data_IF_503602609051
#
_entry.id   IF_503602609051
#
_cell.length_a   1.000
_cell.length_b   1.000
_cell.length_c   1.000
_cell.angle_alpha   90.00
_cell.angle_beta   90.00
_cell.angle_gamma   90.00
#
_symmetry.space_group_name_H-M   'P 1'
#
loop_
_entity.id
_entity.type
_entity.pdbx_description
1 polymer ?
#
# COMPACT_ATOMS: atom_id res chain seq x y z
N UNK A 1 3.36 16.69 -11.41
CA UNK A 1 2.55 15.36 -10.97
C UNK A 1 1.44 15.19 -11.74
N UNK A 2 0.77 14.50 -11.79
CA UNK A 2 -0.11 14.00 -12.71
C UNK A 2 -1.47 12.88 -11.28
N UNK A 3 -2.19 13.95 -10.63
CA UNK A 3 -2.96 13.17 -9.80
C UNK A 3 -3.88 12.17 -10.50
N UNK A 4 -4.10 10.43 -9.88
CA UNK A 4 -5.19 9.55 -10.37
C UNK A 4 -6.43 10.19 -10.15
N UNK A 5 -7.49 9.59 -11.27
CA UNK A 5 -8.94 9.90 -11.20
C UNK A 5 -9.21 8.15 -11.17
N UNK A 6 -10.38 8.32 -10.21
CA UNK A 6 -11.18 6.86 -9.99
C UNK A 6 -11.24 5.71 -10.86
N UNK A 7 -10.93 6.26 -12.50
CA UNK A 7 -11.20 5.44 -13.51
C UNK A 7 -10.00 5.00 -13.69
N UNK A 8 -8.70 5.91 -13.17
CA UNK A 8 -7.29 4.70 -13.06
C UNK A 8 -6.98 3.77 -12.36
N UNK A 9 -8.16 3.61 -10.86
CA UNK A 9 -7.73 2.92 -9.95
C UNK A 9 -9.26 1.81 -9.86
N UNK A 10 -10.03 2.05 -10.72
CA UNK A 10 -11.41 1.14 -10.29
C UNK A 10 -11.50 -0.19 -10.18
N UNK A 11 -10.31 -0.82 -11.10
CA UNK A 11 -10.17 -2.52 -11.67
C UNK A 11 -8.78 -2.47 -11.42
N UNK A 12 -7.84 -2.20 -10.33
CA UNK A 12 -6.11 -1.99 -10.16
C UNK A 12 -6.23 -3.71 -9.43
N UNK A 13 -7.29 -3.37 -8.03
CA UNK A 13 -7.33 -4.67 -7.38
C UNK A 13 -7.94 -6.33 -7.86
N UNK A 14 -8.63 -5.84 -8.97
CA UNK A 14 -9.30 -7.22 -9.82
C UNK A 14 -8.25 -7.41 -11.02
N UNK A 15 -7.52 -7.17 -11.27
CA UNK A 15 -6.26 -7.49 -12.51
C UNK A 15 -4.91 -7.56 -11.76
N UNK A 16 -4.48 -7.56 -10.55
CA UNK A 16 -3.28 -8.09 -9.91
C UNK A 16 -3.36 -9.40 -10.60
N UNK A 17 -4.22 -10.67 -10.11
CA UNK A 17 -4.01 -11.76 -10.65
C UNK A 17 -3.16 -11.85 -11.99
N UNK A 18 -3.65 -11.37 -13.23
CA UNK A 18 -3.66 -10.97 -14.24
C UNK A 18 -2.35 -10.27 -14.83
N UNK A 19 -2.10 -9.28 -14.05
CA UNK A 19 -0.86 -8.38 -13.91
C UNK A 19 0.52 -9.52 -13.28
N UNK A 20 0.43 -10.15 -12.17
CA UNK A 20 1.08 -11.31 -11.66
C UNK A 20 1.77 -12.09 -12.64
N UNK A 21 0.46 -12.79 -13.17
CA UNK A 21 0.48 -13.83 -14.43
C UNK A 21 1.69 -12.93 -16.02
N UNK A 22 1.39 -12.21 -16.08
CA UNK A 22 2.08 -11.36 -17.36
C UNK A 22 3.44 -10.87 -16.74
N UNK A 23 3.41 -10.94 -15.40
CA UNK A 23 4.93 -9.84 -15.25
C UNK A 23 5.58 -11.59 -14.96
N UNK A 24 5.13 -12.91 -14.41
CA UNK A 24 5.92 -13.82 -13.92
C UNK A 24 6.33 -14.64 -16.01
N UNK A 25 5.44 -14.23 -16.81
CA UNK A 25 5.63 -14.94 -17.74
C UNK A 25 6.88 -13.71 -18.67
N UNK A 26 7.09 -12.89 -17.87
CA UNK A 26 7.98 -12.02 -18.57
C UNK A 26 9.34 -11.65 -17.93
N UNK A 27 9.15 -12.10 -16.67
CA UNK A 27 10.51 -11.77 -15.56
C UNK A 27 10.73 -12.80 -15.27
N UNK A 28 10.03 -14.09 -15.07
CA UNK A 28 10.15 -15.27 -14.20
C UNK A 28 9.46 -15.15 -12.91
N UNK A 29 8.94 -13.55 -12.31
CA UNK A 29 8.31 -13.55 -11.05
C UNK A 29 7.12 -12.47 -11.10
N UNK A 30 6.71 -12.31 -9.93
CA UNK A 30 5.33 -11.69 -9.04
C UNK A 30 5.74 -10.79 -8.34
N UNK A 31 4.25 -9.82 -8.54
CA UNK A 31 5.00 -8.58 -8.12
C UNK A 31 5.60 -8.87 -6.58
N UNK A 32 5.41 -9.73 -5.74
CA UNK A 32 6.04 -9.97 -4.37
C UNK A 32 7.68 -10.48 -5.07
N UNK A 33 7.48 -10.89 -5.81
CA UNK A 33 9.21 -11.79 -6.36
C UNK A 33 9.87 -10.86 -6.63
N UNK A 34 9.26 -9.48 -7.29
CA UNK A 34 10.30 -8.76 -7.62
C UNK A 34 10.21 -7.61 -6.78
N UNK A 35 9.32 -7.27 -5.47
CA UNK A 35 9.89 -7.04 -4.10
C UNK A 35 11.46 -7.51 -3.66
N UNK A 36 10.84 -8.54 -3.11
CA UNK A 36 11.99 -9.72 -2.54
C UNK A 36 13.24 -9.57 -3.11
N UNK A 37 13.22 -9.83 -4.52
CA UNK A 37 14.58 -9.50 -5.31
C UNK A 37 15.51 -8.13 -5.54
N UNK A 38 14.14 -6.93 -5.00
CA UNK A 38 15.05 -5.44 -4.96
C UNK A 38 15.47 -5.66 -3.63
N UNK A 39 14.77 -5.99 -2.67
CA UNK A 39 15.59 -6.13 -1.16
C UNK A 39 16.38 -6.97 -0.76
N UNK A 40 16.99 -8.22 -1.86
CA UNK A 40 18.15 -8.76 -1.44
C UNK A 40 17.60 -10.62 -0.49
N UNK A 41 16.13 -9.86 -0.07
CA UNK A 41 15.48 -10.81 0.81
C UNK A 41 14.61 -12.14 -0.11
N UNK A 42 14.72 -13.47 0.57
CA UNK A 42 14.21 -14.77 0.33
C UNK A 42 12.91 -14.62 0.55
N UNK A 43 11.99 -15.18 -0.41
CA UNK A 43 10.77 -15.33 -0.34
C UNK A 43 10.23 -15.97 0.87
N UNK A 44 10.68 -17.08 1.46
CA UNK A 44 9.72 -17.68 2.84
C UNK A 44 10.24 -16.41 3.28
N UNK A 45 11.22 -15.55 3.80
CA UNK A 45 10.90 -14.69 4.80
C UNK A 45 10.30 -13.18 4.79
N UNK A 46 9.93 -13.28 3.55
CA UNK A 46 8.92 -12.24 3.69
C UNK A 46 7.26 -12.82 4.12
N UNK A 47 7.25 -14.16 3.37
CA UNK A 47 5.92 -14.68 3.77
C UNK A 47 5.86 -14.55 5.42
N UNK A 48 6.93 -15.12 5.92
CA UNK A 48 6.95 -15.49 7.35
C UNK A 48 6.64 -13.77 8.25
N UNK A 49 6.94 -12.77 7.55
CA UNK A 49 6.98 -11.48 8.24
C UNK A 49 5.42 -10.55 7.47
N UNK A 50 5.48 -10.67 6.27
CA UNK A 50 3.61 -9.99 5.84
C UNK A 50 2.47 -10.20 6.40
N UNK A 51 2.44 -11.51 7.07
CA UNK A 51 1.20 -12.36 7.31
C UNK A 51 0.85 -11.43 8.72
N UNK A 52 2.26 -10.98 9.50
CA UNK A 52 2.06 -10.55 10.94
C UNK A 52 1.72 -9.31 10.39
N UNK A 53 2.04 -8.46 9.85
CA UNK A 53 1.62 -6.97 9.78
C UNK A 53 0.71 -6.43 9.21
N UNK A 54 0.17 -5.69 9.96
CA UNK A 54 -0.48 -4.96 9.85
C UNK A 54 -0.41 -3.65 9.34
N UNK A 55 -0.80 -3.57 8.28
CA UNK A 55 -1.00 -2.34 7.15
C UNK A 55 -2.52 -1.49 7.62
N UNK A 56 -2.61 -0.31 7.78
CA UNK A 56 -3.39 1.15 7.77
C UNK A 56 -3.74 1.78 6.59
N UNK A 57 -4.47 1.93 5.89
CA UNK A 57 -4.81 3.15 4.74
C UNK A 57 -5.80 4.16 5.59
N UNK A 58 -4.97 5.19 5.77
CA UNK A 58 -5.40 6.83 6.01
C UNK A 58 -6.02 7.83 5.19
N UNK A 59 -7.30 7.97 5.00
CA UNK A 59 -7.23 9.00 3.90
C UNK A 59 -6.95 10.47 4.20
N UNK A 60 -6.40 11.16 3.41
CA UNK A 60 -6.62 12.42 3.87
C UNK A 60 -7.71 13.53 2.78
N UNK A 61 -7.72 14.38 3.44
CA UNK A 61 -8.86 15.52 2.70
C UNK A 61 -7.48 16.68 2.69
N UNK A 62 -6.63 17.28 2.86
CA UNK A 62 -5.54 18.23 2.54
C UNK A 62 -5.88 18.32 0.86
N UNK A 63 -5.22 19.62 0.43
CA UNK A 63 -5.22 20.12 -0.64
C UNK A 63 -6.53 19.92 -1.67
N UNK A 64 -6.67 19.04 -2.92
CA UNK A 64 -7.75 18.99 -3.57
C UNK A 64 -8.56 17.22 -2.97
N UNK A 65 -8.36 17.19 -1.77
CA UNK A 65 -9.37 16.19 -0.99
C UNK A 65 -9.10 14.87 -1.36
N UNK A 66 -10.37 13.62 -0.93
CA UNK A 66 -10.03 12.78 -0.94
C UNK A 66 -10.35 12.04 -2.02
N UNK A 67 -9.87 11.38 -3.16
CA UNK A 67 -9.85 10.00 -4.08
C UNK A 67 -10.50 9.36 -3.32
N UNK A 68 -12.29 9.14 -3.69
CA UNK A 68 -13.20 8.33 -4.03
C UNK A 68 -12.01 6.75 -3.97
N UNK A 69 -12.44 5.49 -3.27
CA UNK A 69 -11.76 4.29 -3.45
C UNK A 69 -9.96 4.35 -3.75
N UNK A 70 -9.16 5.45 -3.26
CA UNK A 70 -8.27 5.07 -3.24
C UNK A 70 -7.78 4.53 -2.19
N UNK A 71 -7.89 4.68 -1.05
CA UNK A 71 -7.66 4.32 0.17
C UNK A 71 -7.90 2.52 -0.15
N UNK A 72 -9.35 2.12 -0.33
CA UNK A 72 -9.71 1.12 -0.83
C UNK A 72 -8.77 0.22 -1.32
N UNK A 73 -8.71 0.84 -2.56
CA UNK A 73 -7.45 -0.01 -3.72
C UNK A 73 -6.39 0.00 -3.31
N UNK A 74 -5.43 0.69 -2.22
CA UNK A 74 -3.98 0.69 -1.95
C UNK A 74 -4.26 -0.63 -0.96
N UNK A 75 -5.46 -0.29 0.13
CA UNK A 75 -5.61 -1.67 1.39
C UNK A 75 -5.59 -2.85 0.48
N UNK A 76 -6.39 -2.85 -0.75
CA UNK A 76 -6.69 -3.81 -1.53
C UNK A 76 -5.30 -5.05 -2.26
N UNK A 77 -4.03 -3.89 -2.35
CA UNK A 77 -2.95 -4.34 -2.91
C UNK A 77 -2.29 -4.71 -1.83
N UNK A 78 -2.26 -3.89 -0.86
CA UNK A 78 -1.30 -4.71 0.21
C UNK A 78 -1.91 -5.66 0.74
N UNK A 79 -3.46 -6.05 0.74
CA UNK A 79 -4.15 -7.46 1.09
C UNK A 79 -3.13 -8.22 0.11
N UNK A 80 -3.06 -8.21 -1.28
CA UNK A 80 -2.81 -8.89 -2.18
C UNK A 80 -1.16 -9.39 -2.32
N UNK A 81 -0.56 -8.85 -1.04
CA UNK A 81 1.01 -8.58 -1.06
C UNK A 81 1.09 -9.22 0.02
N UNK A 82 0.09 -9.39 0.93
CA UNK A 82 0.32 -10.51 1.55
C UNK A 82 0.02 -9.96 3.00
N UNK A 83 0.09 -9.02 3.70
CA UNK A 83 -0.40 -8.03 4.84
C UNK A 83 -1.45 -8.00 5.06
N UNK A 84 -1.91 -7.84 6.35
CA UNK A 84 -3.32 -7.65 6.91
C UNK A 84 -3.56 -5.93 7.22
N UNK A 85 -4.43 -5.54 5.69
CA UNK A 85 -4.64 -4.94 5.52
C UNK A 85 -5.85 -3.85 5.86
N UNK A 86 -6.47 -2.46 6.06
CA UNK A 86 -7.85 -1.98 6.35
C UNK A 86 -7.48 -0.34 6.04
N UNK A 87 -8.25 0.06 6.19
CA UNK A 87 -8.67 1.29 5.70
C UNK A 87 -9.83 1.91 7.17
N UNK A 88 -9.19 3.43 7.58
CA UNK A 88 -9.84 3.61 8.22
C UNK A 88 -11.11 4.38 8.69
N UNK A 89 -12.03 4.25 8.99
CA UNK A 89 -13.54 4.84 8.71
C UNK A 89 -13.38 6.29 8.59
N UNK A 90 -12.14 6.96 9.49
CA UNK A 90 -12.06 8.57 9.41
C UNK A 90 -10.78 8.69 8.63
N UNK A 91 -10.47 9.98 8.23
CA UNK A 91 -9.70 10.23 7.67
C UNK A 91 -8.81 11.38 8.67
N UNK A 92 -7.58 11.89 7.72
CA UNK A 92 -6.63 12.79 8.69
C UNK A 92 -6.48 12.36 9.94
N UNK A 93 -6.24 13.38 10.97
CA UNK A 93 -5.38 13.57 12.37
C UNK A 93 -6.39 12.35 12.58
N UNK A 94 -7.72 12.28 12.65
CA UNK A 94 -8.50 10.91 12.87
C UNK A 94 -8.33 9.61 13.15
N UNK A 95 -8.50 9.68 11.41
CA UNK A 95 -7.81 8.16 10.67
C UNK A 95 -6.58 7.70 11.33
N UNK A 96 -5.27 8.75 11.36
CA UNK A 96 -3.99 8.67 12.02
C UNK A 96 -3.94 8.25 13.06
N UNK A 97 -4.95 8.18 14.39
CA UNK A 97 -5.24 8.10 15.71
C UNK A 97 -5.55 6.90 15.86
N UNK A 98 -6.66 6.29 14.95
CA UNK A 98 -7.16 4.90 14.68
C UNK A 98 -6.38 4.18 14.28
N UNK A 99 -5.37 4.30 13.28
CA UNK A 99 -4.75 3.24 12.55
C UNK A 99 -3.81 2.79 13.98
N UNK A 100 -2.86 4.08 14.99
CA UNK A 100 -2.44 3.34 16.18
C UNK A 100 -2.94 2.40 16.90
N UNK A 101 -4.64 3.07 17.08
CA UNK A 101 -5.47 2.73 18.26
C UNK A 101 -5.83 0.93 18.02
N UNK A 102 -5.70 0.56 16.42
CA UNK A 102 -5.64 -0.62 15.96
C UNK A 102 -3.95 -1.41 15.72
N UNK A 103 -3.27 -0.84 16.09
CA UNK A 103 -2.42 -1.64 16.33
C UNK A 103 -1.37 -1.78 14.58
N UNK A 104 -1.98 -0.60 13.89
CA UNK A 104 -0.96 -1.14 12.82
C UNK A 104 0.52 -1.10 12.85
N UNK A 105 0.80 -1.59 12.00
CA UNK A 105 2.66 -1.33 11.85
C UNK A 105 3.55 -0.63 10.92
N UNK A 106 2.21 -0.62 9.76
CA UNK A 106 2.61 -0.06 8.86
C UNK A 106 1.52 1.36 8.04
N UNK A 107 1.76 2.64 7.77
CA UNK A 107 0.85 3.34 7.27
C UNK A 107 1.04 4.08 6.48
N UNK A 108 -0.04 3.88 5.37
CA UNK A 108 -0.13 4.44 4.07
C UNK A 108 -0.80 5.77 4.02
N UNK A 109 -0.60 6.97 3.78
CA UNK A 109 -0.99 8.19 3.52
C UNK A 109 -0.70 8.88 2.23
N UNK A 110 -2.05 9.51 1.80
CA UNK A 110 -1.14 10.19 0.39
C UNK A 110 -2.09 11.90 0.90
N UNK A 111 -1.25 12.40 0.33
CA UNK A 111 -2.28 14.24 -0.03
C UNK A 111 -1.43 14.09 -1.63
N UNK A 112 -2.08 15.72 -1.93
CA UNK A 112 -1.99 16.21 -3.48
C UNK A 112 0.23 15.98 -3.73
N UNK A 113 0.75 16.08 -2.91
CA UNK A 113 2.09 16.46 -3.32
C UNK A 113 3.05 14.88 -2.91
N UNK A 114 2.67 13.93 -1.79
CA UNK A 114 3.23 13.04 -1.57
C UNK A 114 2.38 11.75 -1.01
N UNK A 115 3.01 10.40 -1.07
CA UNK A 115 2.62 9.29 -1.17
C UNK A 115 3.45 8.04 -0.56
N UNK A 116 3.03 8.19 0.44
CA UNK A 116 4.31 7.86 1.73
C UNK A 116 3.66 6.28 2.33
N UNK A 117 4.88 5.35 2.95
CA UNK A 117 4.22 4.35 3.54
C UNK A 117 5.23 4.52 4.92
N UNK A 118 4.86 4.99 6.23
CA UNK A 118 5.28 4.88 7.40
C UNK A 118 5.82 3.52 7.98
N UNK A 119 6.65 3.11 8.06
CA UNK A 119 6.51 1.79 9.37
C UNK A 119 6.73 2.13 10.83
N UNK A 120 6.32 1.66 11.19
CA UNK A 120 6.17 2.45 12.74
C UNK A 120 7.27 1.86 14.03
N UNK A 121 7.80 0.16 13.55
CA UNK A 121 8.77 -0.17 14.54
C UNK A 121 9.98 0.46 13.95
N UNK A 122 10.61 0.45 12.70
CA UNK A 122 12.05 0.97 11.92
C UNK A 122 11.79 2.23 11.92
N UNK A 123 10.56 3.05 11.94
CA UNK A 123 10.47 4.51 11.70
C UNK A 123 11.21 4.97 10.19
N UNK A 124 11.18 4.09 9.27
CA UNK A 124 11.40 4.23 7.88
C UNK A 124 10.01 4.89 7.41
N UNK A 125 10.29 5.40 6.57
CA UNK A 125 9.58 6.04 5.44
C UNK A 125 9.45 5.48 4.03
N UNK A 126 8.98 4.98 3.18
CA UNK A 126 9.07 4.74 1.71
C UNK A 126 8.32 6.24 0.94
N UNK A 127 8.72 6.63 -0.05
CA UNK A 127 7.79 7.90 -0.59
C UNK A 127 8.00 7.31 -2.17
N UNK A 128 6.40 7.11 -2.56
CA UNK A 128 6.77 7.08 -4.29
C UNK A 128 7.06 7.93 -5.26
N UNK A 129 7.69 9.43 -4.60
CA UNK A 129 8.10 10.29 -5.25
C UNK A 129 9.27 10.79 -4.87
N UNK A 130 9.82 10.39 -4.60
CA UNK A 130 11.68 10.30 -4.08
C UNK A 130 12.38 9.42 -4.74
N UNK A 131 13.38 9.65 -6.21
CA UNK A 131 14.26 9.26 -6.66
C UNK A 131 15.22 8.65 -5.81
#
# INVERSE_FOLDING_TARGET
>A
MTRLRIDDIADIAKRLPQYDAQLTRQTGQTLKGVACHALGIRKEYYLSRADRMKVSVVPFSCGHGVISEFAHTVAQIADYMGFAAFVTERGDVRGLADAFRRNADIIFMADDRQFAAVNLHTRRVSDNGEM
#
